data_IF_814170603415
#
_entry.id   IF_814170603415
#
_cell.length_a   1.000
_cell.length_b   1.000
_cell.length_c   1.000
_cell.angle_alpha   90.00
_cell.angle_beta   90.00
_cell.angle_gamma   90.00
#
_symmetry.space_group_name_H-M   'P 1'
#
loop_
_entity.id
_entity.type
_entity.pdbx_description
1 polymer ?
#
# COMPACT_ATOMS: atom_id res chain seq x y z
N UNK A 1 0.05 -12.99 2.89
CA UNK A 1 0.40 -11.18 4.05
C UNK A 1 1.53 -11.95 4.30
N UNK A 2 2.78 -11.32 4.23
CA UNK A 2 4.44 -11.67 4.34
C UNK A 2 4.73 -10.81 5.69
N UNK A 3 4.83 -11.82 7.17
CA UNK A 3 5.28 -11.03 8.06
C UNK A 3 6.54 -10.97 8.47
N UNK A 4 6.90 -9.94 8.76
CA UNK A 4 8.45 -9.58 9.07
C UNK A 4 9.27 -10.34 10.42
N UNK A 5 8.17 -10.17 11.45
CA UNK A 5 8.78 -11.53 12.43
C UNK A 5 7.81 -12.57 13.30
N UNK A 6 7.32 -13.69 11.90
CA UNK A 6 6.28 -14.31 12.73
C UNK A 6 6.01 -15.07 13.62
N UNK A 7 7.28 -15.00 14.80
CA UNK A 7 7.24 -15.49 16.06
C UNK A 7 6.49 -14.45 16.52
N UNK A 8 6.39 -13.68 16.57
CA UNK A 8 5.67 -12.64 17.59
C UNK A 8 4.13 -12.87 17.50
N UNK A 9 3.61 -13.47 16.56
CA UNK A 9 2.39 -14.43 16.56
C UNK A 9 2.06 -15.04 17.93
N UNK A 10 2.95 -16.12 18.22
CA UNK A 10 3.32 -16.49 19.82
C UNK A 10 2.26 -15.93 20.97
N UNK A 11 2.62 -14.23 20.88
CA UNK A 11 2.05 -13.43 21.56
C UNK A 11 1.20 -13.28 21.53
N UNK A 12 0.01 -13.64 20.84
CA UNK A 12 -1.15 -14.08 20.70
C UNK A 12 -1.53 -15.00 21.78
N UNK A 13 -1.24 -15.98 22.07
CA UNK A 13 -1.38 -16.36 23.23
C UNK A 13 -1.33 -15.73 24.55
N UNK A 14 -0.98 -14.83 24.78
CA UNK A 14 -1.07 -13.88 26.05
C UNK A 14 -2.61 -13.11 26.04
N UNK A 15 -3.51 -13.21 24.69
CA UNK A 15 -4.60 -12.47 24.68
C UNK A 15 -5.62 -13.51 24.78
N UNK A 16 -5.21 -14.71 25.18
CA UNK A 16 -5.96 -15.75 25.95
C UNK A 16 -6.02 -15.96 27.50
N UNK A 17 -5.52 -15.85 28.11
CA UNK A 17 -4.56 -15.06 29.19
C UNK A 17 -6.13 -15.06 30.21
N UNK A 18 -6.41 -13.32 29.31
CA UNK A 18 -7.78 -12.61 29.86
C UNK A 18 -9.09 -13.51 30.18
N UNK A 19 -9.32 -13.78 28.90
CA UNK A 19 -10.49 -14.96 28.38
C UNK A 19 -10.24 -16.11 29.06
N UNK A 20 -9.34 -16.83 29.82
CA UNK A 20 -8.87 -17.80 30.63
C UNK A 20 -9.77 -17.95 31.69
N UNK A 21 -9.10 -16.44 32.52
CA UNK A 21 -9.28 -16.09 33.57
C UNK A 21 -10.23 -15.93 34.02
N UNK A 22 -11.16 -15.06 32.98
CA UNK A 22 -12.71 -14.97 33.10
C UNK A 22 -13.51 -16.05 33.04
N UNK A 23 -13.45 -16.72 32.19
CA UNK A 23 -14.14 -18.30 32.58
C UNK A 23 -13.70 -19.13 33.86
N UNK A 24 -12.36 -19.11 34.51
CA UNK A 24 -12.18 -20.00 35.65
C UNK A 24 -13.12 -18.97 37.16
N UNK A 25 -13.33 -17.93 36.89
CA UNK A 25 -13.99 -16.44 38.11
C UNK A 25 -15.72 -16.71 37.81
N UNK A 26 -15.85 -17.85 37.36
CA UNK A 26 -17.37 -18.20 37.09
C UNK A 26 -17.75 -19.01 37.86
N UNK A 27 -16.78 -19.65 39.05
CA UNK A 27 -17.21 -20.63 40.21
C UNK A 27 -17.91 -19.92 41.17
N UNK A 28 -18.89 -20.08 41.23
CA UNK A 28 -19.59 -20.37 42.29
C UNK A 28 -20.19 -19.66 43.61
N UNK A 29 -20.50 -17.91 43.77
CA UNK A 29 -20.18 -17.97 45.26
C UNK A 29 -21.39 -18.80 45.78
N UNK A 30 -21.07 -18.85 46.93
CA UNK A 30 -22.23 -19.79 48.20
C UNK A 30 -23.02 -19.18 48.42
N UNK A 31 -24.45 -20.47 48.08
CA UNK A 31 -25.81 -19.99 48.63
C UNK A 31 -26.04 -19.23 50.21
N UNK A 32 -25.93 -17.94 50.51
CA UNK A 32 -25.94 -17.72 51.80
C UNK A 32 -27.62 -17.70 51.81
N UNK A 33 -28.68 -18.66 52.36
CA UNK A 33 -30.28 -18.04 52.75
C UNK A 33 -29.93 -17.40 53.76
N UNK A 34 -30.40 -16.07 53.14
CA UNK A 34 -30.65 -14.80 54.62
C UNK A 34 -32.40 -14.88 54.45
N UNK A 35 -33.30 -14.94 55.11
CA UNK A 35 -35.05 -14.91 54.45
C UNK A 35 -35.24 -13.39 54.90
N UNK A 36 -34.44 -12.59 55.02
CA UNK A 36 -35.98 -11.35 54.78
C UNK A 36 -35.71 -10.26 53.38
N UNK A 37 -34.92 -10.62 52.28
CA UNK A 37 -34.40 -9.38 51.55
C UNK A 37 -35.25 -9.37 50.34
N UNK A 38 -36.50 -10.58 50.38
CA UNK A 38 -37.01 -10.63 49.24
C UNK A 38 -37.77 -9.35 48.28
N UNK A 39 -37.86 -8.37 49.37
CA UNK A 39 -38.69 -7.17 48.71
C UNK A 39 -37.41 -6.28 47.85
N UNK A 40 -36.20 -6.50 48.17
CA UNK A 40 -35.29 -5.43 47.09
C UNK A 40 -34.93 -6.23 45.88
N UNK A 41 -35.48 -7.30 45.14
CA UNK A 41 -34.92 -8.25 44.08
C UNK A 41 -35.30 -7.29 42.79
N UNK A 42 -36.05 -5.97 42.45
CA UNK A 42 -36.30 -5.55 41.39
C UNK A 42 -35.39 -4.41 41.17
N UNK A 43 -34.82 -4.01 42.02
CA UNK A 43 -33.92 -2.83 42.24
C UNK A 43 -32.48 -3.54 41.76
N UNK A 44 -32.28 -4.56 42.13
CA UNK A 44 -30.81 -5.40 42.00
C UNK A 44 -30.75 -5.91 40.43
N UNK A 45 -31.39 -6.11 40.04
CA UNK A 45 -31.72 -6.70 38.58
C UNK A 45 -31.24 -5.87 37.68
N UNK A 46 -31.61 -4.43 37.85
CA UNK A 46 -31.05 -3.26 36.67
C UNK A 46 -29.39 -3.11 36.75
N UNK A 47 -29.12 -3.11 38.02
CA UNK A 47 -27.64 -2.90 38.37
C UNK A 47 -26.63 -3.59 37.85
N UNK A 48 -27.76 -5.08 38.34
CA UNK A 48 -26.51 -6.51 37.43
C UNK A 48 -26.51 -6.67 36.11
N UNK A 49 -27.65 -5.85 35.14
CA UNK A 49 -27.42 -6.21 34.23
C UNK A 49 -26.45 -5.15 33.70
N UNK A 50 -26.36 -3.68 34.13
CA UNK A 50 -25.46 -2.67 33.94
C UNK A 50 -23.74 -3.17 34.63
N UNK A 51 -23.73 -3.85 35.22
CA UNK A 51 -22.39 -4.54 35.78
C UNK A 51 -21.96 -5.51 35.17
N UNK A 52 -22.72 -6.47 33.92
CA UNK A 52 -22.39 -7.73 33.37
C UNK A 52 -22.11 -6.68 31.79
N UNK A 53 -22.43 -5.88 31.94
CA UNK A 53 -22.38 -4.81 30.14
C UNK A 53 -21.07 -4.50 30.95
N UNK A 54 -20.72 -3.43 31.80
CA UNK A 54 -19.68 -2.89 31.74
C UNK A 54 -18.27 -3.77 31.65
N UNK A 55 -18.50 -5.42 32.71
CA UNK A 55 -17.48 -6.58 32.78
C UNK A 55 -17.25 -6.77 31.58
N UNK A 56 -18.27 -6.96 30.91
CA UNK A 56 -18.35 -7.22 29.28
C UNK A 56 -16.98 -6.54 28.16
N UNK A 57 -17.48 -5.04 28.31
CA UNK A 57 -16.99 -4.07 28.05
C UNK A 57 -15.41 -3.82 28.17
N UNK A 58 -15.42 -3.89 29.32
CA UNK A 58 -13.53 -4.20 29.91
C UNK A 58 -12.49 -5.14 29.70
N UNK A 59 -13.72 -6.58 29.49
CA UNK A 59 -12.60 -7.37 29.18
C UNK A 59 -12.62 -7.47 27.41
N UNK A 60 -13.32 -7.06 26.51
CA UNK A 60 -13.10 -7.32 25.49
C UNK A 60 -12.78 -5.73 25.19
N UNK A 61 -11.88 -4.38 25.79
CA UNK A 61 -11.35 -3.26 26.00
C UNK A 61 -10.07 -4.00 26.38
N UNK A 62 -9.97 -4.79 27.45
CA UNK A 62 -8.43 -5.34 27.94
C UNK A 62 -7.80 -6.36 26.62
N UNK A 63 -8.45 -7.57 25.91
CA UNK A 63 -8.25 -8.26 25.18
C UNK A 63 -7.58 -7.83 24.18
N UNK A 64 -8.47 -6.94 23.23
CA UNK A 64 -8.06 -5.55 21.93
C UNK A 64 -7.20 -4.91 22.27
N UNK A 65 -6.87 -4.41 23.59
CA UNK A 65 -5.28 -3.58 23.84
C UNK A 65 -3.95 -4.76 23.71
N UNK A 66 -4.11 -5.86 24.26
CA UNK A 66 -3.02 -7.14 23.47
C UNK A 66 -3.13 -7.07 22.22
N UNK A 67 -4.37 -7.35 21.76
CA UNK A 67 -4.52 -7.83 20.39
C UNK A 67 -3.33 -6.89 19.75
N UNK A 68 -3.65 -5.33 19.84
CA UNK A 68 -3.48 -4.11 18.99
C UNK A 68 -1.56 -3.86 19.56
N UNK A 69 -1.35 -3.57 20.49
CA UNK A 69 0.19 -4.48 20.98
C UNK A 69 0.73 -5.43 20.03
N UNK A 70 0.30 -6.89 19.99
CA UNK A 70 1.25 -7.98 19.79
C UNK A 70 0.97 -7.46 17.99
N UNK A 71 0.28 -6.88 17.20
CA UNK A 71 -0.23 -6.27 15.96
C UNK A 71 0.41 -5.25 15.81
N UNK A 72 1.05 -4.31 16.35
CA UNK A 72 2.30 -3.12 16.56
C UNK A 72 3.54 -3.69 16.32
N UNK A 73 3.54 -4.64 17.18
CA UNK A 73 5.24 -5.37 17.31
C UNK A 73 5.51 -6.36 16.38
N UNK A 74 3.99 -7.13 15.50
CA UNK A 74 4.64 -7.78 14.56
C UNK A 74 4.95 -7.35 13.00
N UNK A 75 4.45 -5.61 13.32
CA UNK A 75 4.70 -4.99 12.44
C UNK A 75 4.09 -5.71 10.64
N UNK A 76 3.10 -5.70 10.59
CA UNK A 76 2.23 -6.65 9.40
C UNK A 76 2.47 -6.20 8.65
N UNK A 77 3.36 -6.29 6.98
CA UNK A 77 3.40 -5.83 5.88
C UNK A 77 2.01 -5.85 5.42
N UNK A 78 1.21 -4.90 5.73
CA UNK A 78 -0.09 -4.68 5.12
C UNK A 78 0.64 -4.39 3.46
N UNK A 79 0.01 -5.04 2.45
CA UNK A 79 0.05 -4.27 0.66
C UNK A 79 -0.58 -2.54 1.21
N UNK A 80 -0.01 -1.78 1.15
CA UNK A 80 -0.88 -0.67 0.69
C UNK A 80 -2.01 -0.60 0.16
N UNK A 81 -3.11 -0.82 1.25
CA UNK A 81 -4.49 -0.77 0.38
C UNK A 81 -4.96 0.12 1.79
N UNK A 82 -4.53 1.46 1.82
CA UNK A 82 -5.18 2.92 2.72
C UNK A 82 -6.08 2.46 3.23
N UNK A 83 -5.33 2.24 5.06
CA UNK A 83 -6.27 2.56 6.15
C UNK A 83 -7.28 3.44 6.05
N UNK A 84 -8.73 3.00 5.87
CA UNK A 84 -9.75 3.92 6.89
C UNK A 84 -10.04 5.02 6.61
N UNK A 85 -9.29 6.02 5.69
CA UNK A 85 -9.84 6.95 5.38
C UNK A 85 -9.37 7.75 3.92
N UNK A 86 -10.38 7.60 3.13
CA UNK A 86 -11.13 8.06 2.17
C UNK A 86 -9.87 8.23 0.82
N UNK A 87 -9.79 6.96 0.12
CA UNK A 87 -9.16 6.54 -1.03
C UNK A 87 -9.38 7.75 -2.44
N UNK A 88 -8.77 8.92 -1.96
CA UNK A 88 -8.62 9.95 -2.83
C UNK A 88 -6.91 9.94 -3.48
N UNK A 89 -6.75 9.35 -4.50
CA UNK A 89 -5.97 9.40 -5.46
C UNK A 89 -5.57 10.94 -5.47
N UNK A 90 -4.75 11.44 -4.81
CA UNK A 90 -4.20 12.34 -4.80
C UNK A 90 -4.40 12.93 -6.44
N UNK A 91 -4.62 14.20 -7.37
CA UNK A 91 -4.63 14.50 -8.97
C UNK A 91 -2.38 14.37 -8.58
N UNK A 92 -2.13 13.76 -9.75
CA UNK A 92 -0.46 13.63 -9.71
C UNK A 92 -0.35 13.65 -11.32
N UNK A 93 0.53 14.87 -11.47
CA UNK A 93 1.18 14.66 -12.61
C UNK A 93 2.76 13.53 -12.78
N UNK A 94 2.33 13.12 -13.52
CA UNK A 94 3.10 11.74 -14.15
C UNK A 94 3.22 11.65 -15.18
N UNK A 95 4.66 11.29 -15.42
CA UNK A 95 5.37 11.11 -17.07
C UNK A 95 6.00 9.58 -17.15
N UNK A 96 5.48 9.15 -17.74
CA UNK A 96 6.35 7.50 -17.94
C UNK A 96 7.43 7.57 -18.87
N UNK A 97 8.32 6.97 -18.82
CA UNK A 97 9.11 7.05 -19.89
C UNK A 97 9.85 5.62 -19.85
N UNK A 98 9.55 4.74 -21.30
CA UNK A 98 9.35 3.51 -21.82
C UNK A 98 10.15 3.36 -23.19
N UNK A 99 11.85 3.39 -22.18
CA UNK A 99 13.14 2.47 -23.74
C UNK A 99 12.14 1.65 -24.13
N UNK A 100 12.54 1.80 -25.52
CA UNK A 100 12.06 0.89 -26.69
C UNK A 100 12.99 0.76 -28.08
N UNK A 101 14.33 1.19 -27.24
CA UNK A 101 16.02 1.27 -28.06
C UNK A 101 15.71 0.18 -28.63
N UNK A 102 17.19 -0.22 -29.12
CA UNK A 102 17.69 -1.63 -29.78
C UNK A 102 18.21 -2.31 -29.28
N UNK A 103 18.79 -1.77 -27.57
CA UNK A 103 18.68 -3.05 -26.72
C UNK A 103 17.44 -3.52 -25.96
N UNK A 104 16.18 -3.28 -26.25
CA UNK A 104 15.26 -3.55 -25.60
C UNK A 104 14.71 -4.81 -26.20
N UNK A 105 15.12 -4.56 -27.60
CA UNK A 105 14.92 -6.09 -28.72
C UNK A 105 15.61 -7.77 -27.86
N UNK A 106 16.44 -6.93 -26.90
CA UNK A 106 17.07 -8.20 -26.33
C UNK A 106 16.18 -9.33 -26.13
N UNK A 107 15.97 -10.96 -26.30
CA UNK A 107 15.27 -12.09 -25.41
C UNK A 107 16.03 -12.19 -24.49
N UNK A 108 15.34 -12.16 -23.37
CA UNK A 108 16.00 -12.93 -21.99
C UNK A 108 15.21 -13.80 -21.57
N UNK A 109 15.75 -14.88 -21.52
CA UNK A 109 14.51 -16.14 -20.95
C UNK A 109 13.33 -16.34 -21.73
N UNK A 110 13.66 -16.06 -23.19
CA UNK A 110 12.68 -16.46 -23.84
C UNK A 110 11.59 -15.64 -24.13
N UNK A 111 11.23 -14.31 -23.82
CA UNK A 111 11.04 -13.32 -23.78
C UNK A 111 11.62 -12.43 -24.50
N UNK A 112 10.95 -11.19 -25.46
CA UNK A 112 11.66 -10.05 -25.30
C UNK A 112 11.69 -8.91 -24.17
N UNK A 113 12.67 -8.18 -23.63
CA UNK A 113 12.78 -7.49 -22.73
C UNK A 113 11.84 -6.06 -22.96
N UNK A 114 11.66 -5.93 -24.14
CA UNK A 114 10.51 -4.90 -24.48
C UNK A 114 9.12 -5.01 -23.67
N UNK A 115 8.82 -6.36 -23.69
CA UNK A 115 7.37 -6.71 -23.48
C UNK A 115 7.86 -6.66 -21.71
N UNK A 116 8.65 -7.33 -21.20
CA UNK A 116 8.59 -6.58 -19.95
C UNK A 116 8.58 -5.03 -19.74
N UNK A 117 9.28 -4.48 -20.40
CA UNK A 117 9.19 -3.32 -20.30
C UNK A 117 7.84 -2.35 -20.13
N UNK A 118 6.92 -2.74 -21.53
CA UNK A 118 6.04 -2.58 -21.46
C UNK A 118 4.89 -2.97 -20.60
N UNK A 119 4.69 -4.69 -19.69
CA UNK A 119 4.11 -4.53 -18.31
C UNK A 119 4.64 -3.63 -17.62
N UNK A 120 5.83 -2.92 -16.92
CA UNK A 120 6.03 -1.93 -15.97
C UNK A 120 5.17 -0.83 -16.69
N UNK A 121 5.79 -0.28 -17.60
CA UNK A 121 4.67 0.99 -18.08
C UNK A 121 3.59 1.05 -17.85
N UNK A 122 2.91 -0.02 -18.50
CA UNK A 122 1.51 -0.61 -18.11
C UNK A 122 0.68 -0.27 -16.52
N UNK A 123 1.58 -1.27 -15.96
CA UNK A 123 1.39 -0.98 -14.60
C UNK A 123 1.64 -0.02 -13.95
N UNK A 124 2.33 0.96 -14.20
CA UNK A 124 2.65 2.79 -13.63
C UNK A 124 0.78 3.48 -14.32
N UNK A 125 0.51 3.59 -15.82
CA UNK A 125 -0.42 3.88 -16.30
C UNK A 125 -1.54 3.01 -15.78
N UNK A 126 -1.95 2.07 -15.39
CA UNK A 126 -3.38 1.46 -14.81
C UNK A 126 -3.45 2.13 -13.50
N UNK A 127 -3.12 2.56 -12.50
CA UNK A 127 -3.00 2.88 -11.70
C UNK A 127 -3.47 4.67 -11.50
N UNK A 128 -3.17 5.06 -12.62
CA UNK A 128 -3.49 6.84 -12.68
C UNK A 128 -4.89 6.58 -12.84
N UNK A 129 -5.27 7.94 -12.10
CA UNK A 129 -6.85 8.23 -12.30
C UNK A 129 -7.44 9.64 -13.45
N UNK A 130 -8.56 9.78 -13.54
CA UNK A 130 -9.07 10.76 -14.31
C UNK A 130 -8.32 12.19 -14.25
N UNK A 131 -8.28 12.20 -13.05
CA UNK A 131 -7.42 13.49 -12.58
C UNK A 131 -6.44 13.84 -12.52
N UNK A 132 -5.38 12.71 -13.09
CA UNK A 132 -4.31 12.46 -13.12
C UNK A 132 -3.51 13.70 -14.62
N UNK A 133 -2.70 13.46 -14.79
CA UNK A 133 -1.98 14.52 -15.85
C UNK A 133 -0.81 13.42 -16.46
N UNK A 134 -1.32 13.03 -17.41
CA UNK A 134 -0.13 11.70 -18.46
C UNK A 134 0.50 12.00 -19.22
N UNK A 135 1.88 11.70 -18.98
CA UNK A 135 2.51 11.66 -20.87
C UNK A 135 3.40 10.73 -20.88
N UNK A 136 3.93 10.07 -21.86
CA UNK A 136 4.15 9.00 -22.46
C UNK A 136 5.73 9.28 -22.86
N UNK A 137 7.13 9.50 -23.07
CA UNK A 137 8.32 9.18 -23.48
C UNK A 137 8.72 8.27 -23.90
N UNK A 138 9.07 7.82 -25.27
CA UNK A 138 9.47 6.65 -25.88
C UNK A 138 11.28 7.31 -26.47
N UNK A 139 11.86 6.16 -26.78
CA UNK A 139 13.04 6.38 -27.24
C UNK A 139 13.35 7.29 -28.19
N UNK A 140 12.24 8.37 -28.95
CA UNK A 140 12.39 9.78 -29.63
C UNK A 140 12.49 11.03 -28.89
N UNK A 141 12.42 10.65 -27.82
CA UNK A 141 12.35 11.99 -26.51
C UNK A 141 11.16 12.60 -26.48
N UNK A 142 9.97 12.26 -27.51
CA UNK A 142 8.37 12.91 -27.63
C UNK A 142 7.37 12.52 -26.12
N UNK A 143 7.51 13.82 -25.52
CA UNK A 143 6.53 13.60 -24.50
C UNK A 143 5.30 13.91 -24.93
N UNK A 144 4.45 12.47 -25.32
CA UNK A 144 2.50 12.64 -25.91
C UNK A 144 2.27 12.86 -24.51
N UNK A 145 1.54 13.85 -24.31
CA UNK A 145 0.22 13.94 -23.18
C UNK A 145 -1.10 13.10 -23.48
N UNK A 146 -1.71 12.62 -23.07
CA UNK A 146 -3.28 12.08 -23.39
C UNK A 146 -3.85 11.35 -22.10
N UNK A 147 -5.09 10.33 -22.70
CA UNK A 147 -5.74 10.00 -21.89
C UNK A 147 -4.94 8.53 -21.59
N UNK A 148 -5.32 8.09 -19.85
CA UNK A 148 -4.59 6.54 -19.59
C UNK A 148 -4.89 5.15 -21.17
N UNK A 149 -6.44 5.62 -21.91
CA UNK A 149 -6.72 4.58 -22.41
C UNK A 149 -5.76 5.09 -23.89
N UNK A 150 -5.52 6.27 -24.43
CA UNK A 150 -4.86 6.12 -25.36
C UNK A 150 -3.40 5.77 -25.45
N UNK A 151 -2.51 6.22 -23.80
CA UNK A 151 -1.42 5.88 -23.66
C UNK A 151 -1.05 4.53 -23.49
N UNK A 152 -1.77 3.83 -22.74
CA UNK A 152 -2.00 1.97 -22.72
C UNK A 152 -1.75 1.34 -24.22
N UNK A 153 -2.97 2.23 -25.23
CA UNK A 153 -2.97 1.77 -26.62
C UNK A 153 -1.44 1.79 -27.50
N UNK A 154 -1.17 2.82 -27.08
CA UNK A 154 0.47 3.55 -27.74
C UNK A 154 1.26 2.46 -27.21
N UNK A 155 1.41 2.30 -25.35
CA UNK A 155 2.35 0.87 -25.17
C UNK A 155 2.30 -0.17 -25.66
N UNK A 156 1.11 -0.32 -26.09
CA UNK A 156 0.65 -1.84 -26.70
C UNK A 156 1.30 -2.00 -28.23
N UNK A 157 1.41 -0.93 -28.48
CA UNK A 157 1.57 -0.92 -30.09
C UNK A 157 3.10 -0.68 -30.39
N UNK A 158 3.59 -0.37 -29.42
CA UNK A 158 4.84 0.04 -29.29
C UNK A 158 5.87 -1.24 -30.08
N UNK A 159 6.49 -0.78 -30.96
CA UNK A 159 7.55 -1.90 -31.23
C UNK A 159 9.23 -1.31 -30.93
N UNK A 160 9.99 -2.13 -31.48
CA UNK A 160 11.67 -1.39 -30.93
C UNK A 160 11.52 -0.22 -32.08
N UNK A 161 12.44 0.45 -31.77
CA UNK A 161 13.12 1.88 -32.63
C UNK A 161 14.12 2.06 -32.95
N UNK A 162 14.68 2.31 -33.82
CA UNK A 162 15.94 2.22 -34.24
C UNK A 162 17.20 3.70 -33.13
N UNK A 163 16.24 3.82 -32.88
CA UNK A 163 16.52 5.49 -31.83
C UNK A 163 17.20 5.14 -30.66
N UNK A 164 18.43 5.50 -30.34
CA UNK A 164 18.75 5.13 -29.04
C UNK A 164 17.97 6.14 -27.84
N UNK A 165 17.49 5.88 -26.92
CA UNK A 165 17.26 6.80 -25.90
C UNK A 165 17.86 7.21 -25.13
N UNK A 166 18.49 8.57 -25.07
CA UNK A 166 19.21 9.67 -23.84
C UNK A 166 18.34 9.50 -22.65
N UNK A 167 18.72 8.54 -21.23
CA UNK A 167 17.49 8.57 -20.62
C UNK A 167 17.35 10.12 -19.49
N UNK A 168 18.99 10.61 -19.68
CA UNK A 168 19.30 11.67 -19.02
C UNK A 168 18.89 13.16 -19.55
N UNK A 169 18.39 12.74 -20.85
CA UNK A 169 17.73 14.21 -21.42
C UNK A 169 16.49 13.65 -21.33
N UNK A 170 15.62 12.33 -21.53
CA UNK A 170 14.42 12.29 -20.86
C UNK A 170 13.74 12.63 -19.60
N UNK A 171 14.53 11.98 -18.87
CA UNK A 171 14.08 12.57 -17.01
C UNK A 171 14.50 13.75 -16.66
N UNK A 172 15.10 14.45 -17.82
CA UNK A 172 15.56 15.96 -17.06
C UNK A 172 14.01 16.85 -18.45
N UNK A 173 13.76 16.19 -19.35
CA UNK A 173 12.43 16.73 -19.80
C UNK A 173 11.42 16.50 -19.35
N UNK A 174 11.15 15.45 -19.36
CA UNK A 174 10.06 14.48 -18.19
C UNK A 174 9.68 15.47 -16.63
N UNK A 175 10.89 15.48 -15.98
CA UNK A 175 11.04 16.59 -14.96
C UNK A 175 10.55 18.11 -14.86
N UNK A 176 11.08 18.70 -16.37
CA UNK A 176 10.61 20.03 -16.34
C UNK A 176 8.80 20.32 -16.40
N UNK A 177 8.35 18.76 -17.34
CA UNK A 177 6.75 19.08 -17.71
C UNK A 177 6.15 18.28 -16.40
N UNK A 178 6.56 17.47 -15.39
CA UNK A 178 5.86 17.59 -14.56
C UNK A 178 6.18 19.00 -13.42
N UNK A 179 7.34 19.37 -13.38
CA UNK A 179 7.17 20.62 -13.06
C UNK A 179 6.27 21.56 -12.97
N UNK A 180 5.87 21.65 -14.26
CA UNK A 180 5.22 23.07 -14.85
C UNK A 180 3.83 23.08 -14.73
N UNK A 181 3.18 21.80 -13.97
CA UNK A 181 2.04 21.57 -13.71
C UNK A 181 1.86 21.89 -12.22
N UNK A 182 0.40 22.25 -11.87
CA UNK A 182 -0.01 22.89 -10.37
C UNK A 182 -0.71 22.09 -9.79
N UNK A 183 0.21 20.32 -9.71
CA UNK A 183 -0.71 19.36 -8.84
C UNK A 183 0.90 19.29 -7.78
N UNK A 184 0.63 19.03 -6.57
CA UNK A 184 1.32 18.47 -5.36
C UNK A 184 1.78 17.02 -5.66
N UNK A 185 1.28 16.11 -6.09
CA UNK A 185 2.30 14.99 -6.43
C UNK A 185 2.97 15.02 -7.75
N UNK A 186 4.02 14.54 -7.80
CA UNK A 186 4.89 14.66 -9.03
C UNK A 186 5.74 13.36 -9.36
N UNK A 187 5.47 13.06 -10.46
CA UNK A 187 5.84 11.71 -10.49
C UNK A 187 7.15 11.42 -12.00
N UNK A 188 7.95 10.68 -12.06
CA UNK A 188 8.47 10.22 -13.40
C UNK A 188 9.17 8.66 -13.17
N UNK A 189 8.22 7.71 -13.69
CA UNK A 189 8.77 6.61 -13.87
C UNK A 189 9.35 6.26 -14.50
N UNK A 190 10.52 5.61 -14.71
CA UNK A 190 11.37 4.94 -15.74
C UNK A 190 11.26 3.45 -15.77
N UNK A 191 10.85 3.22 -17.32
CA UNK A 191 11.17 1.87 -17.66
C UNK A 191 12.17 1.48 -18.82
N UNK A 192 13.67 1.23 -18.06
CA UNK A 192 14.46 0.92 -18.92
C UNK A 192 15.23 -0.11 -18.59
N UNK A 193 16.11 -1.20 -19.69
CA UNK A 193 16.88 -1.89 -18.94
C UNK A 193 18.38 -1.32 -18.69
N UNK A 194 18.15 0.20 -18.00
CA UNK A 194 19.59 0.42 -17.77
C UNK A 194 20.94 0.42 -18.52
N UNK A 195 20.83 0.39 -19.65
CA UNK A 195 21.89 -0.19 -20.44
C UNK A 195 22.96 1.35 -20.22
N UNK A 196 24.36 0.78 -20.03
CA UNK A 196 25.29 2.10 -19.93
C UNK A 196 25.43 3.08 -21.60
N UNK A 197 24.98 2.66 -22.39
CA UNK A 197 24.64 3.57 -23.45
C UNK A 197 23.50 4.70 -23.70
N UNK A 198 22.49 4.07 -22.63
CA UNK A 198 21.03 4.79 -23.01
C UNK A 198 21.32 6.11 -21.34
N UNK A 199 22.30 6.04 -21.04
CA UNK A 199 22.96 7.05 -19.61
C UNK A 199 24.02 7.85 -20.47
N UNK A 200 23.16 9.35 -20.76
CA UNK A 200 23.93 10.53 -21.29
C UNK A 200 24.82 11.56 -20.23
N UNK A 201 25.54 11.97 -20.35
CA UNK A 201 26.37 13.15 -19.25
C UNK A 201 25.54 13.60 -18.19
N UNK A 202 25.77 13.57 -16.74
CA UNK A 202 25.04 13.72 -15.86
C UNK A 202 24.78 13.37 -14.32
N UNK A 203 24.74 14.02 -13.88
CA UNK A 203 25.29 14.03 -12.09
C UNK A 203 23.48 13.57 -10.97
N UNK A 204 23.31 13.10 -10.70
CA UNK A 204 22.54 12.45 -9.65
C UNK A 204 22.67 13.14 -8.21
N UNK A 205 21.93 13.70 -7.56
CA UNK A 205 22.61 13.73 -5.95
C UNK A 205 21.84 12.33 -5.41
N UNK A 206 22.38 11.41 -5.14
CA UNK A 206 21.95 11.00 -4.30
C UNK A 206 21.71 11.17 -3.00
N UNK A 207 20.45 11.04 -2.57
CA UNK A 207 19.95 11.50 -0.50
C UNK A 207 20.64 10.85 -0.37
N UNK A 208 21.49 11.92 0.76
CA UNK A 208 22.32 11.16 1.87
C UNK A 208 21.16 10.41 2.68
N UNK A 209 21.27 9.15 3.00
CA UNK A 209 19.93 8.43 4.01
C UNK A 209 20.56 8.83 5.16
#
# INVERSE_FOLDING_TARGET
MTFLHPLVLLGLAAAAIPALLHLLERRVPPEAEFPPLRYLREAERQSARRLKLRHLLLLMLRTALIVLIVLAAARPLLPSHGSGARLVHEPTALAVILDNSPSSGAVIDGHPMLDRLKATARASLIRASAADRLWLVLADGVARGGTREALLATVDSVGVSPLRLDLTAAVRAAARLVDAEPLAAREVHVASDLQRSALGPGRAAVPRG
#
